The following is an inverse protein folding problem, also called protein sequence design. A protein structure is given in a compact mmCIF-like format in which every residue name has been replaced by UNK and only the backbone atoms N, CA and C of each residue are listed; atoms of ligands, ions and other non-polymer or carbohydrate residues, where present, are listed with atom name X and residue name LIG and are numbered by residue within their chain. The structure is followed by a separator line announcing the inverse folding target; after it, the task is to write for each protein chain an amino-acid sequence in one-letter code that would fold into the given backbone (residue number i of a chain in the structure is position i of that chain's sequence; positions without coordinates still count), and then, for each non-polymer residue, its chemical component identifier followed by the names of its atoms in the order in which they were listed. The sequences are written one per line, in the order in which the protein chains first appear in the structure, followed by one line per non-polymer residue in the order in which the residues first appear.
data_IF_846866494656
#
_entry.id   IF_846866494656
#
_cell.length_a   1.000
_cell.length_b   1.000
_cell.length_c   1.000
_cell.angle_alpha   90.00
_cell.angle_beta   90.00
_cell.angle_gamma   90.00
#
_symmetry.space_group_name_H-M   'P 1'
#
loop_
_entity.id
_entity.type
_entity.pdbx_description
1 polymer ?
#
# COMPACT_ATOMS: atom_id res chain seq x y z
N UNK A 1 0.14 17.65 1.82
CA UNK A 1 -0.90 18.38 2.89
C UNK A 1 0.09 18.68 3.76
N UNK A 2 -0.37 19.36 4.43
CA UNK A 2 0.68 19.91 6.31
C UNK A 2 0.88 19.24 7.48
N UNK A 3 0.05 17.94 6.96
CA UNK A 3 -0.46 16.51 7.66
C UNK A 3 0.83 15.52 7.92
N UNK A 4 0.92 15.16 8.97
CA UNK A 4 1.82 14.15 9.06
C UNK A 4 1.32 12.77 8.52
N UNK A 5 1.37 11.83 7.91
CA UNK A 5 0.96 10.61 7.37
C UNK A 5 0.56 9.79 8.96
N UNK A 6 1.36 9.99 9.86
CA UNK A 6 1.35 9.05 11.12
C UNK A 6 -0.15 9.98 11.79
N UNK A 7 -0.68 11.12 11.63
CA UNK A 7 -1.56 11.62 11.86
C UNK A 7 -2.93 11.22 11.11
N UNK A 8 -2.71 11.15 10.19
CA UNK A 8 -4.14 10.24 9.09
C UNK A 8 -4.18 8.62 9.47
N UNK A 9 -3.02 8.37 10.11
CA UNK A 9 -3.41 7.08 10.19
C UNK A 9 -4.07 7.23 11.13
N UNK A 10 -3.90 7.75 12.60
CA UNK A 10 -4.24 8.08 14.26
C UNK A 10 -6.27 8.28 13.62
N UNK A 11 -5.96 9.37 12.78
CA UNK A 11 -7.21 10.02 12.55
C UNK A 11 -8.41 9.14 11.98
N UNK A 12 -7.49 8.47 11.26
CA UNK A 12 -8.83 7.29 10.31
C UNK A 12 -9.05 5.90 11.12
N UNK A 13 -8.08 5.91 12.12
CA UNK A 13 -8.24 4.43 13.01
C UNK A 13 -7.54 3.70 12.52
N UNK A 14 -6.61 3.48 11.82
CA UNK A 14 -6.15 2.56 10.78
C UNK A 14 -5.78 1.53 12.01
N UNK A 15 -5.09 1.79 13.08
CA UNK A 15 -4.66 0.85 14.20
C UNK A 15 -5.71 -0.03 14.39
N UNK A 16 -6.91 0.04 14.43
CA UNK A 16 -8.11 -0.90 14.32
C UNK A 16 -8.00 -1.95 13.77
N UNK A 17 -7.15 -1.89 12.25
CA UNK A 17 -7.23 -2.98 10.86
C UNK A 17 -5.58 -3.25 11.00
N UNK A 18 -4.93 -2.46 11.37
CA UNK A 18 -3.01 -2.73 10.96
C UNK A 18 -2.35 -2.74 11.72
N UNK A 19 -1.44 -3.97 11.84
CA UNK A 19 -0.32 -4.26 13.42
C UNK A 19 0.87 -3.94 12.79
N UNK A 20 1.80 -4.92 13.88
CA UNK A 20 2.79 -5.11 13.57
C UNK A 20 3.27 -6.07 11.85
N UNK A 21 2.39 -6.89 11.53
CA UNK A 21 2.82 -7.80 10.57
C UNK A 21 2.17 -6.66 9.10
N UNK A 22 1.79 -5.04 9.23
CA UNK A 22 1.68 -4.28 8.19
C UNK A 22 2.84 -4.12 7.57
N UNK A 23 3.17 -3.46 6.52
CA UNK A 23 4.50 -3.13 5.91
C UNK A 23 3.98 -1.46 5.58
N UNK A 24 4.79 -1.00 6.37
CA UNK A 24 4.69 0.56 5.84
C UNK A 24 6.05 1.35 5.79
N UNK A 25 6.03 2.83 5.50
CA UNK A 25 6.99 3.32 5.49
C UNK A 25 7.33 4.21 6.59
N UNK A 26 8.59 4.60 6.26
CA UNK A 26 9.28 4.95 7.58
C UNK A 26 8.47 6.18 7.86
N UNK A 27 7.69 6.48 7.17
CA UNK A 27 6.45 8.07 8.04
C UNK A 27 5.22 7.33 8.85
N UNK A 28 5.30 6.14 9.15
CA UNK A 28 4.77 5.40 10.00
C UNK A 28 5.04 5.13 11.35
N UNK A 29 7.09 5.46 11.46
CA UNK A 29 7.44 5.06 12.42
C UNK A 29 7.29 5.28 14.18
N UNK A 30 7.29 4.14 14.85
CA UNK A 30 6.21 4.80 15.88
C UNK A 30 4.55 4.54 16.23
N UNK A 31 4.67 3.66 15.28
CA UNK A 31 2.90 3.13 15.15
C UNK A 31 2.83 2.17 15.01
N UNK A 32 3.51 1.14 15.54
CA UNK A 32 3.60 -0.36 15.79
C UNK A 32 3.38 -1.14 14.79
N UNK A 33 4.44 -0.82 13.40
CA UNK A 33 3.65 -1.09 11.62
C UNK A 33 5.32 -1.85 11.44
N UNK A 34 5.30 -2.32 10.66
CA UNK A 34 6.88 -2.92 10.43
C UNK A 34 7.06 -1.77 9.22
N UNK A 35 8.50 -1.22 9.54
CA UNK A 35 8.67 -0.19 9.14
C UNK A 35 10.11 -0.45 8.62
N UNK A 36 10.94 0.10 7.46
CA UNK A 36 12.30 0.20 7.26
C UNK A 36 13.05 0.80 8.51
N UNK A 37 13.86 -0.09 9.07
CA UNK A 37 14.98 0.73 10.20
C UNK A 37 15.83 1.79 9.67
N UNK A 38 15.41 3.37 10.09
CA UNK A 38 16.19 4.41 10.13
C UNK A 38 18.06 4.82 10.42
N UNK A 39 18.34 5.08 9.43
CA UNK A 39 19.79 5.25 10.03
C UNK A 39 19.64 6.21 10.81
N UNK A 40 19.98 6.49 12.38
CA UNK A 40 20.47 7.36 13.37
C UNK A 40 21.87 7.99 12.70
N UNK A 41 22.18 9.61 13.02
CA UNK A 41 23.28 10.11 13.05
C UNK A 41 24.35 9.46 13.54
N UNK A 42 25.79 9.45 12.75
CA UNK A 42 26.61 8.64 13.57
C UNK A 42 26.59 7.33 13.25
N UNK A 43 25.77 7.11 12.75
CA UNK A 43 25.70 5.36 12.72
C UNK A 43 25.09 4.69 11.30
N UNK A 44 25.76 3.42 11.50
CA UNK A 44 25.85 2.46 10.35
C UNK A 44 24.54 1.53 10.61
N UNK A 45 23.53 1.34 9.00
CA UNK A 45 22.80 0.18 9.75
C UNK A 45 23.99 -1.12 9.78
N UNK A 46 23.21 -1.90 10.34
CA UNK A 46 23.63 -3.15 11.05
C UNK A 46 23.48 -4.20 9.35
N UNK A 47 24.50 -5.45 9.14
CA UNK A 47 23.89 -6.34 7.99
C UNK A 47 22.74 -6.50 8.23
N UNK A 48 22.04 -7.15 9.11
CA UNK A 48 20.89 -7.53 9.72
C UNK A 48 19.56 -6.27 9.04
N UNK A 49 19.68 -5.12 9.61
CA UNK A 49 18.81 -3.88 9.61
C UNK A 49 18.60 -3.74 7.73
N UNK A 50 19.72 -4.18 7.44
CA UNK A 50 20.22 -3.90 5.76
C UNK A 50 19.23 -4.70 4.71
N UNK A 51 19.82 -6.18 5.11
CA UNK A 51 18.81 -7.17 4.69
C UNK A 51 17.10 -7.14 4.83
N UNK A 52 16.55 -6.64 5.98
CA UNK A 52 15.33 -6.49 6.44
C UNK A 52 15.09 -5.24 5.70
N UNK A 53 15.54 -4.15 5.71
CA UNK A 53 15.54 -3.23 5.11
C UNK A 53 15.01 -3.51 3.37
N UNK A 54 15.88 -4.19 2.86
CA UNK A 54 15.63 -4.80 1.12
C UNK A 54 14.54 -5.18 1.09
N UNK A 55 13.92 -6.23 2.11
CA UNK A 55 13.26 -6.79 2.10
C UNK A 55 11.77 -5.97 1.87
N UNK A 56 11.81 -5.58 2.83
CA UNK A 56 10.55 -4.35 3.48
C UNK A 56 10.80 -3.51 2.20
N UNK A 57 11.40 -2.72 1.34
CA UNK A 57 11.35 -2.20 0.35
C UNK A 57 11.09 -2.80 -0.94
N UNK A 58 11.36 -3.71 -1.36
CA UNK A 58 11.19 -4.69 -2.31
C UNK A 58 9.74 -4.57 -2.04
N UNK A 59 8.85 -5.16 -1.42
CA UNK A 59 7.34 -5.23 -1.04
C UNK A 59 6.71 -3.45 -1.58
N UNK A 60 7.51 -2.58 -0.85
CA UNK A 60 6.93 -1.33 -0.71
C UNK A 60 6.47 -1.00 -2.14
N UNK A 61 7.60 -1.18 -3.14
CA UNK A 61 8.05 -0.84 -4.49
C UNK A 61 6.71 -1.43 -5.78
N UNK A 62 6.25 -2.70 -5.10
CA UNK A 62 4.63 -3.30 -5.77
C UNK A 62 4.03 -2.16 -5.44
N UNK A 63 3.54 -1.85 -3.72
CA UNK A 63 2.94 -1.17 -3.68
C UNK A 63 2.75 0.32 -4.38
N UNK A 64 4.21 1.00 -4.69
CA UNK A 64 4.11 2.27 -5.11
C UNK A 64 3.78 2.17 -6.43
N UNK A 65 4.09 1.28 -6.96
CA UNK A 65 3.91 1.61 -8.40
C UNK A 65 2.43 0.74 -8.92
N UNK A 66 1.63 0.07 -8.04
CA UNK A 66 0.23 0.47 -8.10
C UNK A 66 -0.58 1.71 -7.44
N UNK A 67 0.17 2.59 -6.67
CA UNK A 67 -0.34 3.62 -6.39
C UNK A 67 0.06 4.43 -7.59
N UNK A 68 0.97 4.82 -8.12
CA UNK A 68 1.31 5.48 -9.38
C UNK A 68 0.56 4.99 -10.64
N UNK A 69 0.67 4.06 -10.68
CA UNK A 69 -0.67 3.60 -11.98
C UNK A 69 -1.68 4.28 -11.46
N UNK A 70 -2.68 4.14 -10.01
CA UNK A 70 -3.92 4.23 -9.46
C UNK A 70 -3.87 6.20 -10.10
N UNK A 71 -2.76 6.96 -9.79
CA UNK A 71 -2.85 8.40 -9.87
C UNK A 71 -2.82 8.71 -11.58
N UNK A 72 -1.59 7.55 -12.20
CA UNK A 72 -1.51 8.29 -13.33
C UNK A 72 -2.86 8.20 -14.33
N UNK A 73 -3.76 6.74 -14.16
CA UNK A 73 -4.92 6.59 -14.73
C UNK A 73 -5.88 7.46 -14.22
N UNK A 74 -5.91 8.43 -13.26
CA UNK A 74 -6.92 9.60 -12.60
C UNK A 74 -7.90 8.31 -11.87
N UNK A 75 -7.48 7.21 -11.80
CA UNK A 75 -8.68 6.57 -11.39
C UNK A 75 -9.94 7.21 -9.93
N UNK A 76 -9.40 7.49 -9.23
CA UNK A 76 -9.73 7.89 -8.00
C UNK A 76 -9.98 9.33 -8.68
N UNK A 77 -9.67 10.19 -9.40
CA UNK A 77 -9.83 11.80 -9.85
C UNK A 77 -11.57 12.01 -10.07
N UNK A 78 -11.67 10.77 -11.30
CA UNK A 78 -13.08 10.37 -11.74
C UNK A 78 -13.95 9.58 -10.56
N UNK A 79 -15.42 9.81 -10.86
CA UNK A 79 -15.90 9.55 -10.18
C UNK A 79 -16.44 8.23 -10.84
N UNK A 80 -16.88 6.84 -10.71
CA UNK A 80 -17.37 5.83 -11.11
C UNK A 80 -18.78 6.29 -12.02
N UNK A 81 -19.11 6.21 -13.43
CA UNK A 81 -19.68 7.10 -13.94
C UNK A 81 -21.13 6.09 -14.16
N UNK A 82 -21.30 4.67 -13.69
CA UNK A 82 -22.72 3.97 -13.27
C UNK A 82 -23.11 3.74 -12.00
N UNK A 83 -24.21 3.69 -11.99
CA UNK A 83 -24.66 3.66 -10.47
C UNK A 83 -23.63 2.98 -9.46
N UNK A 84 -23.82 3.21 -8.28
CA UNK A 84 -22.38 3.09 -7.32
C UNK A 84 -23.03 1.42 -6.98
N UNK A 85 -24.22 0.82 -6.77
CA UNK A 85 -24.42 -0.28 -6.43
C UNK A 85 -24.23 -1.24 -7.16
N UNK A 86 -23.42 -0.83 -8.77
CA UNK A 86 -23.28 -1.92 -9.71
C UNK A 86 -21.73 -2.08 -9.95
N UNK A 87 -20.97 -1.53 -8.98
CA UNK A 87 -19.73 -1.09 -9.13
C UNK A 87 -18.65 -2.68 -8.79
N UNK A 88 -19.64 -3.14 -7.53
CA UNK A 88 -19.21 -4.76 -7.14
C UNK A 88 -19.11 -5.68 -8.81
N UNK A 89 -20.57 -5.58 -9.24
CA UNK A 89 -20.76 -6.46 -10.09
C UNK A 89 -19.68 -6.00 -11.31
N UNK A 90 -19.88 -5.17 -11.64
CA UNK A 90 -18.77 -4.02 -13.12
C UNK A 90 -17.51 -4.78 -12.25
N UNK A 91 -16.71 -4.61 -11.12
CA UNK A 91 -15.39 -4.82 -10.76
C UNK A 91 -15.03 -6.37 -11.33
N UNK A 92 -16.15 -7.22 -10.35
CA UNK A 92 -16.00 -8.64 -10.43
C UNK A 92 -15.89 -9.25 -12.08
N UNK A 93 -17.16 -8.80 -13.44
CA UNK A 93 -17.04 -9.26 -14.24
C UNK A 93 -15.62 -8.75 -14.84
N UNK A 94 -15.02 -7.67 -14.83
CA UNK A 94 -14.19 -7.08 -15.07
C UNK A 94 -12.72 -7.83 -15.33
N UNK A 95 -12.37 -7.74 -13.77
CA UNK A 95 -11.38 -8.84 -12.87
C UNK A 95 -11.59 -10.23 -13.65
N UNK A 96 -12.52 -10.55 -13.71
CA UNK A 96 -13.59 -12.22 -14.46
C UNK A 96 -12.72 -12.73 -15.94
N UNK A 97 -12.43 -11.65 -16.20
CA UNK A 97 -12.22 -11.16 -18.27
C UNK A 97 -10.71 -10.98 -17.71
N UNK A 98 -9.90 -9.96 -17.15
CA UNK A 98 -8.93 -10.02 -16.74
C UNK A 98 -8.27 -11.18 -16.88
N UNK A 99 -8.03 -12.19 -15.55
CA UNK A 99 -7.79 -13.68 -15.62
C UNK A 99 -8.16 -14.26 -16.65
N UNK A 100 -9.14 -14.50 -16.50
CA UNK A 100 -9.34 -15.22 -18.06
C UNK A 100 -7.88 -14.99 -19.61
N UNK A 101 -7.71 -13.74 -19.82
CA UNK A 101 -7.15 -13.49 -20.83
C UNK A 101 -5.96 -13.86 -20.53
N UNK A 102 -5.16 -13.71 -19.18
CA UNK A 102 -4.15 -13.78 -18.88
C UNK A 102 -3.91 -15.49 -18.74
N UNK A 103 -4.99 -16.45 -18.65
CA UNK A 103 -4.80 -17.79 -18.42
C UNK A 103 -4.58 -18.42 -17.10
N UNK A 104 -5.63 -17.57 -16.18
CA UNK A 104 -5.48 -18.12 -14.92
C UNK A 104 -6.98 -18.87 -14.55
N UNK A 105 -7.41 -19.83 -13.93
CA UNK A 105 -8.15 -20.30 -13.46
C UNK A 105 -8.36 -19.68 -11.96
N UNK A 106 -10.03 -19.69 -11.55
CA UNK A 106 -10.34 -19.18 -10.64
C UNK A 106 -10.48 -20.10 -9.34
N UNK A 107 -9.33 -20.27 -8.48
CA UNK A 107 -9.55 -20.64 -7.09
C UNK A 107 -9.76 -20.06 -6.32
#
# INVERSE_FOLDING_TARGET
GARHDAYAFKHHGLERYLDESTVADKGYIGLGLATPARRKPGQRLSREQRRNNRVLNRLRSVVERVIAHIKTWRILHTGFRRPLGLYGRVFSVVRGLVFLAAGGTFE
#
